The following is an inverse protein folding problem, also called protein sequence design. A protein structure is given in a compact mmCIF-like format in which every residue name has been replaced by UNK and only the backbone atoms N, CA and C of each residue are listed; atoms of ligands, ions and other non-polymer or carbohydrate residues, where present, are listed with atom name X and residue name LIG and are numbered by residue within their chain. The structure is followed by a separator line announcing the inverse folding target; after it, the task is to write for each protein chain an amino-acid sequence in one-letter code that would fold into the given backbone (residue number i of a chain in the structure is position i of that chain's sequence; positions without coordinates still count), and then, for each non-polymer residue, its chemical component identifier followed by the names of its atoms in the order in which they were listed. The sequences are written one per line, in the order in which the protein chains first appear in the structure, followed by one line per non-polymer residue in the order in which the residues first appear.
data_IF_362054519043
#
_entry.id   IF_362054519043
#
_cell.length_a   1.000
_cell.length_b   1.000
_cell.length_c   1.000
_cell.angle_alpha   90.00
_cell.angle_beta   90.00
_cell.angle_gamma   90.00
#
_symmetry.space_group_name_H-M   'P 1'
#
loop_
_entity.id
_entity.type
_entity.pdbx_description
1 polymer ?
#
# COMPACT_ATOMS: atom_id res chain seq x y z
N UNK A 1 -25.33 -3.15 12.81
CA UNK A 1 -25.45 -2.40 11.67
C UNK A 1 -24.58 -2.22 10.79
N UNK A 2 -23.75 -2.74 9.92
CA UNK A 2 -22.49 -2.36 9.08
C UNK A 2 -23.06 -1.47 8.87
N UNK A 3 -22.05 -0.43 8.92
CA UNK A 3 -21.41 1.06 8.19
C UNK A 3 -20.68 0.10 6.92
N UNK A 4 -21.56 0.55 5.91
CA UNK A 4 -21.12 0.10 4.21
C UNK A 4 -20.40 1.29 4.34
N UNK A 5 -18.67 1.43 3.78
CA UNK A 5 -17.94 1.85 3.79
C UNK A 5 -18.11 2.37 2.15
N UNK A 6 -18.91 3.68 2.74
CA UNK A 6 -19.38 5.00 1.15
C UNK A 6 -17.63 5.07 0.63
N UNK A 7 -17.33 4.44 0.37
CA UNK A 7 -16.03 4.52 -0.42
C UNK A 7 -16.02 6.31 -1.62
N UNK A 8 -17.45 6.32 -2.06
CA UNK A 8 -17.57 7.86 -3.02
C UNK A 8 -17.43 8.65 -1.93
N UNK A 9 -18.11 9.12 -0.65
CA UNK A 9 -17.70 9.92 0.25
C UNK A 9 -16.79 10.07 1.06
N UNK A 10 -15.80 9.19 1.17
CA UNK A 10 -14.69 8.90 1.51
C UNK A 10 -13.37 9.45 0.83
N UNK A 11 -14.04 9.43 -0.60
CA UNK A 11 -13.07 9.89 -1.52
C UNK A 11 -13.49 11.29 -2.14
N UNK A 12 -14.65 11.79 -1.94
CA UNK A 12 -14.58 13.28 -2.14
C UNK A 12 -14.37 14.45 -1.11
N UNK A 13 -14.52 13.69 -0.06
CA UNK A 13 -14.55 14.83 1.42
C UNK A 13 -12.83 14.73 1.65
N UNK A 14 -12.53 13.72 1.04
CA UNK A 14 -10.65 14.25 1.19
C UNK A 14 -10.07 15.20 0.62
N UNK A 15 -9.47 16.05 1.66
CA UNK A 15 -8.26 17.24 0.92
C UNK A 15 -7.55 16.51 -0.17
N UNK A 16 -7.15 17.79 -0.98
CA UNK A 16 -6.57 17.73 -2.20
C UNK A 16 -5.08 17.15 -1.43
N UNK A 17 -4.38 18.13 -1.06
CA UNK A 17 -3.47 17.82 -0.18
C UNK A 17 -3.28 16.32 -0.02
N UNK A 18 -4.25 15.81 0.51
CA UNK A 18 -4.03 14.45 1.02
C UNK A 18 -3.78 13.42 -0.22
N UNK A 19 -4.82 13.50 -1.28
CA UNK A 19 -4.84 12.75 -2.53
C UNK A 19 -3.29 13.10 -3.60
N UNK A 20 -2.81 14.08 -2.80
CA UNK A 20 -1.00 14.72 -3.83
C UNK A 20 -0.11 13.34 -3.26
N UNK A 21 -0.25 13.45 -2.02
CA UNK A 21 0.68 12.58 -0.99
C UNK A 21 0.26 11.33 -1.39
N UNK A 22 -0.75 10.81 -1.49
CA UNK A 22 -1.00 9.41 -1.37
C UNK A 22 -0.58 8.57 -2.90
N UNK A 23 -1.08 9.88 -4.12
CA UNK A 23 -0.69 9.39 -5.36
C UNK A 23 0.90 9.36 -5.66
N UNK A 24 1.78 10.37 -4.85
CA UNK A 24 2.75 10.32 -5.11
C UNK A 24 3.88 9.56 -4.90
N UNK A 25 3.48 8.88 -3.52
CA UNK A 25 3.95 8.35 -2.69
C UNK A 25 3.93 6.74 -3.53
N UNK A 26 2.86 6.24 -3.84
CA UNK A 26 2.29 5.07 -4.92
C UNK A 26 2.91 5.08 -5.86
N UNK A 27 3.41 6.34 -6.68
CA UNK A 27 3.75 6.04 -8.30
C UNK A 27 5.24 6.37 -8.08
N UNK A 28 5.92 6.83 -7.42
CA UNK A 28 7.26 6.98 -7.27
C UNK A 28 7.80 5.53 -6.99
N UNK A 29 6.73 4.92 -5.67
CA UNK A 29 7.45 3.92 -5.28
C UNK A 29 7.14 2.13 -6.53
N UNK A 30 5.85 2.16 -6.95
CA UNK A 30 5.70 1.65 -8.13
C UNK A 30 6.62 1.53 -9.45
N UNK A 31 7.05 2.94 -9.53
CA UNK A 31 8.23 3.32 -11.37
C UNK A 31 9.15 2.47 -10.32
N UNK A 32 10.15 2.56 -9.41
CA UNK A 32 11.54 2.13 -8.74
C UNK A 32 11.26 0.83 -8.84
N UNK A 33 10.08 -0.25 -8.99
CA UNK A 33 10.63 -1.44 -9.10
C UNK A 33 10.86 -1.96 -10.45
N UNK A 34 11.95 -1.84 -10.58
CA UNK A 34 12.97 -2.18 -11.85
C UNK A 34 12.88 -3.25 -12.44
N UNK A 35 12.74 -4.44 -11.64
CA UNK A 35 12.45 -6.19 -12.11
C UNK A 35 10.96 -6.82 -12.32
N UNK A 36 10.02 -5.27 -12.01
CA UNK A 36 8.41 -5.57 -12.67
C UNK A 36 8.21 -4.83 -13.82
N UNK A 37 7.01 -5.94 -14.75
CA UNK A 37 6.53 -5.59 -16.05
C UNK A 37 5.68 -4.49 -15.67
N UNK A 38 5.26 -3.75 -16.52
CA UNK A 38 4.44 -2.66 -16.21
C UNK A 38 2.98 -2.96 -15.74
N UNK A 39 2.41 -3.85 -16.10
CA UNK A 39 1.38 -4.39 -15.71
C UNK A 39 1.68 -4.55 -13.79
N UNK A 40 2.49 -5.09 -13.72
CA UNK A 40 2.71 -5.32 -11.98
C UNK A 40 2.87 -4.04 -11.31
N UNK A 41 3.66 -3.26 -12.16
CA UNK A 41 3.38 -1.54 -11.92
C UNK A 41 2.34 -1.06 -11.61
N UNK A 42 1.46 -1.06 -12.20
CA UNK A 42 -0.46 -0.80 -12.24
C UNK A 42 -0.48 -1.32 -11.40
N UNK A 43 -0.63 -2.63 -10.81
CA UNK A 43 -1.42 -3.80 -9.67
C UNK A 43 -0.64 -2.80 -8.12
N UNK A 44 0.57 -2.65 -8.79
CA UNK A 44 1.28 -2.31 -7.12
C UNK A 44 0.95 -0.79 -6.60
N UNK A 45 0.59 0.13 -7.53
CA UNK A 45 0.28 1.56 -7.54
C UNK A 45 -1.46 1.71 -7.23
N UNK A 46 -2.03 0.90 -7.50
CA UNK A 46 -3.02 0.64 -7.26
C UNK A 46 -3.44 0.53 -6.00
N UNK A 47 -3.01 -0.86 -5.75
CA UNK A 47 -2.81 -1.25 -4.42
C UNK A 47 -2.21 -0.49 -3.07
N UNK A 48 -0.75 0.20 -3.69
CA UNK A 48 -0.48 1.47 -2.73
C UNK A 48 -1.81 2.55 -2.37
N UNK A 49 -2.50 3.59 -3.18
CA UNK A 49 -3.69 4.25 -3.25
C UNK A 49 -4.65 3.46 -2.37
N UNK A 50 -5.44 2.22 -2.79
CA UNK A 50 -6.45 1.69 -1.89
C UNK A 50 -5.88 1.65 -0.66
N UNK A 51 -4.74 1.36 0.00
CA UNK A 51 -4.35 0.89 1.11
C UNK A 51 -4.67 2.16 1.90
N UNK A 52 -3.99 2.73 1.60
CA UNK A 52 -4.02 4.68 2.09
C UNK A 52 -5.24 4.87 1.95
N UNK A 53 -6.09 4.73 0.94
CA UNK A 53 -7.68 5.43 1.22
C UNK A 53 -8.53 4.86 2.06
N UNK A 54 -8.56 3.38 2.11
CA UNK A 54 -9.15 2.73 3.04
C UNK A 54 -8.59 2.28 4.31
N UNK A 55 -7.24 2.23 4.34
CA UNK A 55 -6.80 2.32 5.60
C UNK A 55 -6.46 3.37 6.77
N UNK A 56 -6.10 4.54 5.82
CA UNK A 56 -5.48 5.45 6.62
C UNK A 56 -6.05 5.84 7.80
N UNK A 57 -7.59 5.89 7.72
CA UNK A 57 -8.77 6.82 8.87
C UNK A 57 -8.89 5.24 9.68
N UNK A 58 -9.25 4.14 9.51
CA UNK A 58 -8.89 2.83 10.39
C UNK A 58 -7.64 2.62 11.13
N UNK A 59 -6.42 2.82 10.47
CA UNK A 59 -5.59 2.90 11.21
C UNK A 59 -4.89 4.31 12.17
N UNK A 60 -5.24 5.35 11.89
CA UNK A 60 -5.26 6.14 12.85
C UNK A 60 -6.47 6.54 13.78
N UNK A 61 -7.19 5.69 13.67
CA UNK A 61 -8.36 5.18 14.65
C UNK A 61 -7.77 3.96 15.74
N UNK A 62 -7.25 3.43 15.25
CA UNK A 62 -6.78 1.79 16.24
C UNK A 62 -5.42 1.93 16.59
N UNK A 63 -4.90 3.75 16.64
CA UNK A 63 -3.67 4.12 17.28
C UNK A 63 -4.11 4.73 18.27
N UNK A 64 -4.95 5.63 18.05
CA UNK A 64 -5.90 6.46 18.75
C UNK A 64 -4.91 8.30 18.29
N UNK A 65 -4.11 7.98 17.21
CA UNK A 65 -3.69 9.54 16.63
C UNK A 65 -4.35 10.57 16.61
N UNK A 66 -3.35 11.40 16.88
CA UNK A 66 -4.63 12.91 16.80
C UNK A 66 -4.41 13.27 14.85
N UNK A 67 -5.69 14.03 14.55
CA UNK A 67 -6.20 14.23 13.13
C UNK A 67 -4.99 14.54 12.51
N UNK A 68 -3.69 15.15 12.84
CA UNK A 68 -2.29 15.75 12.32
C UNK A 68 -1.85 14.81 11.65
N UNK A 69 -1.64 13.06 11.90
CA UNK A 69 -0.71 12.07 11.47
C UNK A 69 -1.70 11.84 10.38
N UNK A 70 -2.60 12.33 10.10
CA UNK A 70 -3.72 11.40 8.59
C UNK A 70 -3.05 11.40 7.58
N UNK A 71 -1.98 12.74 7.13
CA UNK A 71 -1.38 12.39 6.15
C UNK A 71 0.08 11.72 5.93
N UNK A 72 1.04 11.54 7.22
CA UNK A 72 1.80 10.45 7.42
C UNK A 72 1.43 8.77 7.62
N UNK A 73 0.34 9.07 8.04
CA UNK A 73 -0.46 7.57 7.82
C UNK A 73 -0.32 7.19 6.62
N UNK A 74 -1.15 8.25 6.08
CA UNK A 74 -1.41 7.62 3.95
C UNK A 74 -0.09 7.46 3.65
N UNK A 75 0.94 8.17 3.53
CA UNK A 75 1.86 8.32 3.23
C UNK A 75 2.52 6.59 3.50
N UNK A 76 2.42 6.46 4.89
CA UNK A 76 3.36 4.84 5.22
C UNK A 76 2.40 3.88 4.62
N UNK A 77 1.27 3.70 4.32
CA UNK A 77 0.25 3.10 3.95
C UNK A 77 0.25 2.61 2.61
N UNK A 78 0.25 4.00 1.73
CA UNK A 78 1.11 3.92 0.44
C UNK A 78 2.62 2.98 0.02
N UNK A 79 3.29 3.35 0.55
CA UNK A 79 4.40 2.59 0.76
C UNK A 79 4.06 1.15 1.28
N UNK A 80 3.09 0.84 2.03
CA UNK A 80 3.71 -0.51 2.65
C UNK A 80 2.30 -1.06 1.99
N UNK A 81 1.15 -0.43 1.18
CA UNK A 81 0.18 -1.59 -0.03
C UNK A 81 1.07 -2.29 -0.47
N UNK A 82 1.94 -0.92 -1.46
CA UNK A 82 2.67 -1.24 -2.80
C UNK A 82 3.69 -2.25 -2.26
N UNK A 83 3.93 -2.46 -1.01
CA UNK A 83 5.18 -3.23 -1.16
C UNK A 83 4.88 -4.60 -0.59
N UNK A 84 3.59 -4.61 -0.28
CA UNK A 84 3.05 -6.01 -0.24
C UNK A 84 3.02 -6.42 -1.70
N UNK A 85 2.07 -5.70 -2.52
CA UNK A 85 1.42 -5.68 -3.54
C UNK A 85 2.80 -6.41 -4.25
N UNK A 86 3.81 -5.56 -4.39
CA UNK A 86 4.91 -5.58 -5.37
C UNK A 86 5.20 -7.46 -4.73
N UNK A 87 5.50 -7.81 -3.57
CA UNK A 87 6.10 -9.44 -3.00
C UNK A 87 4.96 -9.94 -3.50
N UNK A 88 3.64 -9.87 -3.46
CA UNK A 88 2.82 -11.10 -3.97
C UNK A 88 3.02 -11.36 -5.44
N UNK A 89 2.93 -10.24 -6.49
CA UNK A 89 2.82 -10.23 -8.03
C UNK A 89 4.26 -10.94 -8.29
N UNK A 90 5.17 -10.86 -7.44
CA UNK A 90 6.82 -11.19 -7.61
C UNK A 90 6.18 -13.01 -7.51
N UNK A 91 5.97 -13.12 -6.30
CA UNK A 91 5.19 -14.61 -5.69
C UNK A 91 4.22 -15.34 -6.47
N UNK A 92 3.77 -14.84 -7.16
CA UNK A 92 2.66 -15.34 -7.60
C UNK A 92 3.37 -15.94 -9.34
N UNK A 93 4.47 -14.62 -9.92
CA UNK A 93 5.21 -15.10 -11.04
C UNK A 93 6.45 -16.03 -11.06
N UNK A 94 7.03 -16.21 -9.75
CA UNK A 94 8.01 -17.63 -9.21
C UNK A 94 7.65 -17.51 -8.26
N UNK A 95 6.88 -18.17 -7.65
CA UNK A 95 6.39 -19.43 -6.51
C UNK A 95 7.72 -20.11 -5.67
N UNK A 96 8.12 -20.95 -6.21
CA UNK A 96 9.62 -21.69 -6.05
C UNK A 96 10.31 -20.68 -5.60
N UNK A 97 10.97 -19.55 -6.23
CA UNK A 97 12.01 -18.63 -5.73
C UNK A 97 11.92 -18.11 -4.22
N UNK A 98 10.27 -17.55 -4.84
CA UNK A 98 9.53 -17.10 -3.20
C UNK A 98 9.53 -17.81 -1.72
N UNK A 99 9.54 -19.07 -2.05
CA UNK A 99 9.41 -19.97 -1.20
C UNK A 99 10.99 -20.15 -0.86
N UNK A 100 11.64 -20.12 -1.58
CA UNK A 100 12.95 -20.27 -1.33
C UNK A 100 13.80 -19.27 -0.27
N UNK A 101 13.60 -17.82 -0.49
CA UNK A 101 13.69 -16.90 0.52
C UNK A 101 12.64 -16.77 1.37
N UNK A 102 11.80 -17.10 1.87
CA UNK A 102 11.10 -17.28 3.14
C UNK A 102 11.66 -18.39 3.93
N UNK A 103 11.97 -19.25 3.54
CA UNK A 103 13.26 -20.28 3.97
C UNK A 103 14.40 -19.85 4.42
N UNK A 104 15.10 -19.42 3.75
CA UNK A 104 15.60 -18.60 3.70
C UNK A 104 16.50 -17.82 4.86
N UNK A 105 14.96 -16.71 4.77
CA UNK A 105 14.56 -16.12 6.15
C UNK A 105 14.80 -16.48 7.42
N UNK A 106 13.23 -17.88 7.41
CA UNK A 106 13.31 -18.43 8.59
C UNK A 106 14.57 -19.00 9.15
N UNK A 107 14.94 -19.82 8.12
CA UNK A 107 17.01 -20.04 8.66
C UNK A 107 17.83 -19.25 8.92
N UNK A 108 17.48 -18.14 9.35
CA UNK A 108 18.22 -17.14 9.58
C UNK A 108 19.52 -16.88 8.46
N UNK A 109 19.63 -17.43 7.15
CA UNK A 109 20.88 -17.25 6.50
C UNK A 109 20.24 -16.01 5.44
N UNK A 110 21.00 -14.85 5.44
CA UNK A 110 21.15 -13.71 4.52
C UNK A 110 21.37 -13.79 3.28
#
# INVERSE_FOLDING_TARGET
MGEMIDLHDLVTKMPIAKWSIILVFSLVGAIMQRDMNWTGRMITFSIGVAAAVVFAEPARLALSLDAGWSDALSAVLAMTGRNLAAYFVRASSDPAKAAREIIEIWRGRR
#
